data_IF_514195458716
#
_entry.id   IF_514195458716
#
_cell.length_a   1.000
_cell.length_b   1.000
_cell.length_c   1.000
_cell.angle_alpha   90.00
_cell.angle_beta   90.00
_cell.angle_gamma   90.00
#
_symmetry.space_group_name_H-M   'P 1'
#
loop_
_entity.id
_entity.type
_entity.pdbx_description
1 polymer ?
#
# COMPACT_ATOMS: atom_id res chain seq x y z
N UNK A 1 -10.38 19.24 -4.00
CA UNK A 1 -8.76 18.81 -4.32
C UNK A 1 -8.35 18.18 -3.53
N UNK A 2 -7.01 17.55 -3.52
CA UNK A 2 -6.60 16.36 -2.37
C UNK A 2 -5.60 17.32 -1.35
N UNK A 3 -6.32 17.07 -0.36
CA UNK A 3 -4.68 17.88 0.36
C UNK A 3 -3.86 17.83 0.39
N UNK A 4 -2.84 18.94 0.15
CA UNK A 4 -1.26 18.76 -0.14
C UNK A 4 -0.34 17.96 0.78
N UNK A 5 -0.95 17.30 1.96
CA UNK A 5 0.04 16.31 2.47
C UNK A 5 -0.50 15.37 1.93
N UNK A 6 -1.75 14.47 1.14
CA UNK A 6 -2.02 13.63 0.79
C UNK A 6 -1.17 13.61 -0.88
N UNK A 7 -1.62 14.46 -1.24
CA UNK A 7 -0.82 14.86 -2.74
C UNK A 7 0.77 14.30 -2.40
N UNK A 8 1.69 14.77 -1.37
CA UNK A 8 3.20 14.35 -1.30
C UNK A 8 2.68 12.72 -0.80
N UNK A 9 2.32 12.43 -0.17
CA UNK A 9 2.27 10.98 -0.55
C UNK A 9 2.07 10.30 -1.53
N UNK A 10 1.41 10.75 -2.12
CA UNK A 10 0.84 10.24 -3.45
C UNK A 10 2.42 9.86 -4.19
N UNK A 11 2.80 11.32 -4.25
CA UNK A 11 4.15 11.76 -4.97
C UNK A 11 5.39 10.75 -4.87
N UNK A 12 5.24 10.78 -3.57
CA UNK A 12 5.99 9.65 -2.47
C UNK A 12 6.15 8.25 -3.67
N UNK A 13 4.89 7.88 -3.53
CA UNK A 13 4.04 6.47 -3.93
C UNK A 13 4.43 6.31 -5.64
N UNK A 14 4.69 7.70 -6.02
CA UNK A 14 4.93 7.39 -7.68
C UNK A 14 6.28 7.66 -8.33
N UNK A 15 6.99 8.42 -7.55
CA UNK A 15 8.07 8.73 -7.93
C UNK A 15 9.62 9.01 -6.71
N UNK A 16 9.20 7.96 -5.72
CA UNK A 16 9.94 8.05 -4.60
C UNK A 16 11.21 6.44 -5.17
N UNK A 17 12.73 7.25 -4.69
CA UNK A 17 13.56 5.94 -4.83
C UNK A 17 12.77 4.63 -3.96
N UNK A 18 12.45 3.67 -4.53
CA UNK A 18 12.23 2.45 -4.16
C UNK A 18 13.46 1.81 -4.40
N UNK A 19 14.89 2.26 -4.64
CA UNK A 19 15.73 1.18 -3.89
C UNK A 19 16.45 1.68 -2.84
N UNK A 20 16.26 3.00 -2.22
CA UNK A 20 16.14 3.54 -0.50
C UNK A 20 15.40 2.62 -0.27
N UNK A 21 16.02 1.94 0.91
CA UNK A 21 15.58 0.99 2.01
C UNK A 21 14.51 2.02 2.98
N UNK A 22 15.12 3.34 3.51
CA UNK A 22 14.23 4.34 3.97
C UNK A 22 12.97 4.96 3.07
N UNK A 23 12.75 4.71 2.24
CA UNK A 23 11.84 5.63 1.08
C UNK A 23 10.93 4.13 1.20
N UNK A 24 11.14 2.70 0.81
CA UNK A 24 9.79 1.74 0.93
C UNK A 24 9.68 1.65 1.96
N UNK A 25 10.33 1.73 3.57
CA UNK A 25 9.72 1.38 4.53
C UNK A 25 9.01 2.60 4.78
N UNK A 26 9.27 4.09 4.53
CA UNK A 26 7.84 5.14 4.60
C UNK A 26 6.89 4.80 3.60
N UNK A 27 7.37 4.19 2.41
CA UNK A 27 6.00 4.41 1.82
C UNK A 27 5.11 2.90 2.82
N UNK A 28 5.96 1.91 2.86
CA UNK A 28 5.34 0.60 3.21
C UNK A 28 4.23 1.16 4.89
N UNK A 29 4.49 1.90 5.65
CA UNK A 29 4.44 2.16 7.16
C UNK A 29 3.39 3.06 7.18
N UNK A 30 4.01 3.90 6.30
CA UNK A 30 2.98 5.45 6.55
C UNK A 30 2.17 5.81 5.09
N UNK A 31 2.81 5.83 3.88
CA UNK A 31 2.11 6.56 2.69
C UNK A 31 0.88 5.24 2.26
N UNK A 32 0.94 3.61 2.28
CA UNK A 32 -0.06 3.07 1.87
C UNK A 32 -0.99 2.87 2.44
N UNK A 33 -1.27 2.98 3.91
CA UNK A 33 -1.99 2.46 5.26
C UNK A 33 -2.86 3.52 5.04
N UNK A 34 -1.98 5.02 5.16
CA UNK A 34 -3.36 6.88 5.29
C UNK A 34 -4.02 6.39 3.98
N UNK A 35 -3.39 6.45 2.79
CA UNK A 35 -3.74 6.81 1.09
C UNK A 35 -4.78 5.92 1.02
N UNK A 36 -4.53 4.27 1.64
CA UNK A 36 -5.77 3.34 1.45
C UNK A 36 -6.99 3.77 2.86
N UNK A 37 -6.98 4.24 3.64
CA UNK A 37 -7.83 4.36 4.57
C UNK A 37 -8.84 5.95 3.70
N UNK A 38 -7.88 6.77 3.52
CA UNK A 38 -8.75 8.28 3.32
C UNK A 38 -9.63 7.77 2.05
N UNK A 39 -8.61 6.96 1.57
CA UNK A 39 -9.63 6.71 0.29
C UNK A 39 -11.08 6.00 0.33
N UNK A 40 -10.90 4.94 1.27
CA UNK A 40 -12.29 4.13 1.73
C UNK A 40 -12.92 5.14 2.18
N UNK A 41 -12.26 5.72 3.61
CA UNK A 41 -13.47 6.94 3.76
C UNK A 41 -14.07 7.91 2.84
N UNK A 42 -13.68 8.46 2.05
CA UNK A 42 -14.01 9.14 0.89
C UNK A 42 -15.29 8.51 0.39
N UNK A 43 -14.45 7.53 -0.16
CA UNK A 43 -16.02 6.49 -0.96
C UNK A 43 -17.06 6.09 -0.31
N UNK A 44 -17.00 5.56 1.18
CA UNK A 44 -18.16 5.90 2.30
C UNK A 44 -18.84 6.92 2.69
N UNK A 45 -18.19 8.18 2.65
CA UNK A 45 -18.43 9.53 2.64
C UNK A 45 -19.71 9.74 1.67
N UNK A 46 -19.14 9.52 0.58
CA UNK A 46 -19.37 10.16 -0.76
C UNK A 46 -20.82 9.05 -1.16
N UNK A 47 -21.08 7.90 -0.60
CA UNK A 47 -22.12 7.17 -1.15
C UNK A 47 -23.18 7.39 0.53
N UNK A 48 -22.97 7.83 1.51
CA UNK A 48 -23.54 7.97 2.46
C UNK A 48 -24.57 9.81 2.36
N UNK A 49 -23.80 10.40 1.52
CA UNK A 49 -24.87 11.88 1.59
C UNK A 49 -24.50 12.18 0.09
N UNK A 50 -24.83 11.17 -0.83
CA UNK A 50 -24.20 11.71 -2.21
C UNK A 50 -25.91 12.27 -2.61
N UNK A 51 -27.45 12.08 -2.14
CA UNK A 51 -28.46 12.90 -2.13
C UNK A 51 -28.78 14.35 -2.14
N UNK A 52 -27.90 14.52 -1.34
CA UNK A 52 -27.31 15.78 -0.87
C UNK A 52 -26.40 17.09 -1.31
N UNK A 53 -25.42 16.24 -1.58
CA UNK A 53 -23.83 16.77 -2.69
C UNK A 53 -24.44 17.17 -3.81
N UNK A 54 -24.12 18.48 -4.47
CA UNK A 54 -23.61 18.81 -5.52
C UNK A 54 -22.90 17.65 -6.46
N UNK A 55 -23.56 17.36 -8.10
CA UNK A 55 -22.70 16.36 -8.80
C UNK A 55 -21.28 17.15 -8.82
N UNK A 56 -20.60 18.32 -8.64
CA UNK A 56 -19.52 18.57 -9.14
C UNK A 56 -18.96 17.98 -7.99
N UNK A 57 -18.92 18.27 -7.08
CA UNK A 57 -18.46 18.00 -5.70
C UNK A 57 -18.38 15.88 -5.35
N UNK A 58 -19.23 15.32 -5.95
CA UNK A 58 -19.44 13.84 -6.01
C UNK A 58 -17.99 13.56 -6.88
N UNK A 59 -18.45 14.52 -7.87
CA UNK A 59 -17.12 14.37 -9.15
C UNK A 59 -15.44 13.88 -8.75
N UNK A 60 -15.35 15.55 -8.07
CA UNK A 60 -14.21 15.85 -7.78
C UNK A 60 -13.19 14.78 -6.59
N UNK A 61 -14.34 14.21 -6.02
CA UNK A 61 -13.88 13.22 -4.73
C UNK A 61 -13.68 12.03 -5.39
N UNK A 62 -14.57 11.55 -6.99
CA UNK A 62 -14.12 10.48 -7.80
C UNK A 62 -12.50 10.23 -8.17
N UNK A 63 -12.53 11.50 -8.56
CA UNK A 63 -11.11 12.20 -9.48
C UNK A 63 -10.06 11.86 -8.25
N UNK A 64 -10.18 12.41 -7.27
CA UNK A 64 -9.21 12.31 -5.94
C UNK A 64 -8.78 10.51 -5.76
N UNK A 65 -9.52 9.76 -5.55
CA UNK A 65 -10.05 8.38 -5.16
C UNK A 65 -9.50 7.67 -6.36
N UNK A 66 -9.70 7.87 -7.49
CA UNK A 66 -9.20 7.22 -8.68
C UNK A 66 -6.80 7.69 -8.69
N UNK A 67 -7.26 9.07 -8.25
CA UNK A 67 -5.48 9.30 -8.45
C UNK A 67 -4.54 8.36 -7.37
N UNK A 68 -5.34 8.49 -5.89
CA UNK A 68 -4.58 7.43 -4.88
C UNK A 68 -4.76 6.03 -5.41
N UNK A 69 -6.15 4.89 -5.83
CA UNK A 69 -6.26 3.78 -6.37
C UNK A 69 -4.50 3.72 -6.92
N UNK A 70 -4.51 4.73 -8.11
CA UNK A 70 -3.56 4.84 -9.01
C UNK A 70 -2.18 4.64 -8.49
N UNK A 71 -1.75 5.27 -7.75
CA UNK A 71 -0.62 5.48 -6.66
C UNK A 71 -0.32 4.36 -5.85
N UNK A 72 -0.86 3.52 -5.51
CA UNK A 72 -1.25 2.24 -4.50
C UNK A 72 -0.98 1.26 -5.69
N UNK A 73 -1.45 1.06 -6.70
CA UNK A 73 -1.34 0.15 -7.65
C UNK A 73 0.33 -0.04 -8.21
N UNK A 74 1.02 1.48 -8.11
CA UNK A 74 1.94 1.80 -8.79
C UNK A 74 3.09 1.33 -7.87
N UNK A 75 2.59 1.70 -6.54
CA UNK A 75 3.53 1.33 -5.19
C UNK A 75 3.85 0.07 -4.95
N UNK A 76 2.60 -1.02 -5.07
CA UNK A 76 2.75 -2.24 -5.17
C UNK A 76 3.54 -2.84 -6.09
N UNK A 77 3.47 -3.00 -7.32
CA UNK A 77 4.23 -3.34 -8.09
C UNK A 77 5.70 -2.61 -8.53
N UNK A 78 6.03 -1.65 -8.14
CA UNK A 78 7.22 -1.16 -7.77
C UNK A 78 7.96 -1.85 -6.35
N UNK A 79 7.21 -2.07 -5.31
CA UNK A 79 7.64 -2.42 -4.14
C UNK A 79 7.76 -4.13 -4.61
N UNK A 80 7.21 -4.81 -5.01
CA UNK A 80 6.70 -5.80 -5.47
C UNK A 80 8.13 -6.53 -6.47
N UNK A 81 9.13 -5.12 -7.65
CA UNK A 81 9.92 -5.72 -8.52
C UNK A 81 11.31 -5.54 -7.20
N UNK A 82 11.19 -4.79 -6.54
CA UNK A 82 12.37 -4.01 -5.74
C UNK A 82 12.57 -5.78 -4.72
N UNK A 83 11.22 -5.89 -4.13
CA UNK A 83 11.61 -7.14 -3.15
C UNK A 83 11.40 -8.27 -3.52
N UNK A 84 12.67 -9.44 -3.59
CA UNK A 84 12.31 -10.59 -4.68
C UNK A 84 11.20 -11.52 -3.48
N UNK A 85 9.90 -11.68 -4.38
CA UNK A 85 9.10 -12.41 -3.55
C UNK A 85 9.74 -14.10 -3.92
N UNK A 86 10.06 -14.40 -3.26
CA UNK A 86 10.11 -15.98 -2.55
C UNK A 86 9.20 -16.06 -2.09
N UNK A 87 7.76 -16.09 -3.20
CA UNK A 87 6.48 -17.55 -2.29
C UNK A 87 7.21 -18.57 -1.81
N UNK A 88 8.47 -19.17 -2.16
CA UNK A 88 9.32 -20.09 -1.66
C UNK A 88 9.68 -19.40 -0.14
N UNK A 89 8.51 -20.06 0.87
CA UNK A 89 8.91 -20.39 2.46
C UNK A 89 10.74 -20.97 2.15
N UNK A 90 11.86 -19.90 1.80
CA UNK A 90 13.01 -19.98 2.16
C UNK A 90 13.81 -21.36 2.20
N UNK A 91 14.24 -22.21 0.92
CA UNK A 91 14.24 -23.37 1.40
C UNK A 91 15.04 -23.92 2.61
N UNK A 92 16.13 -22.27 2.83
CA UNK A 92 16.62 -22.43 4.08
C UNK A 92 16.23 -22.50 5.28
N UNK A 93 14.87 -21.83 5.73
CA UNK A 93 14.00 -21.65 6.50
C UNK A 93 12.95 -22.94 7.11
N UNK A 94 12.79 -23.39 5.64
CA UNK A 94 11.75 -24.33 5.77
C UNK A 94 13.02 -25.89 6.47
N UNK A 95 14.23 -26.02 5.83
CA UNK A 95 15.21 -27.04 6.21
C UNK A 95 15.67 -26.94 7.85
N UNK A 96 15.85 -25.71 8.31
CA UNK A 96 16.09 -25.08 9.61
C UNK A 96 15.23 -26.23 10.24
N UNK A 97 13.96 -25.56 10.16
CA UNK A 97 12.41 -25.87 10.92
C UNK A 97 12.27 -27.70 10.63
N UNK A 98 13.07 -28.09 9.20
CA UNK A 98 12.79 -29.98 9.87
C UNK A 98 14.22 -30.57 10.55
N UNK A 99 15.60 -29.44 10.21
CA UNK A 99 16.47 -30.18 11.28
C UNK A 99 16.21 -29.89 12.53
N UNK A 100 15.42 -28.94 13.43
CA UNK A 100 15.36 -28.47 14.60
C UNK A 100 13.93 -29.91 14.84
N UNK A 101 13.16 -29.95 14.06
CA UNK A 101 12.33 -31.06 14.42
C UNK A 101 12.78 -32.29 14.35
N UNK A 102 13.85 -32.61 13.96
CA UNK A 102 14.69 -34.42 13.72
C UNK A 102 15.76 -34.14 15.23
N UNK A 103 15.95 -32.99 15.78
CA UNK A 103 16.64 -32.99 16.54
C UNK A 103 15.73 -32.98 18.02
N UNK A 104 14.87 -32.74 18.05
CA UNK A 104 13.75 -33.12 19.15
C UNK A 104 12.98 -34.23 19.23
N UNK A 105 13.36 -34.85 17.94
CA UNK A 105 12.66 -36.60 18.19
C UNK A 105 14.11 -37.23 18.35
N UNK A 106 14.99 -37.25 18.81
CA UNK A 106 16.41 -37.70 18.65
C UNK A 106 16.55 -37.84 20.51
N UNK A 107 15.92 -36.60 21.35
CA UNK A 107 16.22 -36.37 22.30
C UNK A 107 15.39 -36.71 23.59
#
# INVERSE_FOLDING_TARGET
MLPSHLLRMVSLCISGDYQDAAVRARIKEKCIPFLAKHRREVLAGSYNGRHVRPAGFIRKMIEGSQLIRRALAHAHISLTAVESTSNVISFHAASMRRNAVNLSAIA
#
